data_IF_809650699307
#
_entry.id   IF_809650699307
#
_cell.length_a   1.000
_cell.length_b   1.000
_cell.length_c   1.000
_cell.angle_alpha   90.00
_cell.angle_beta   90.00
_cell.angle_gamma   90.00
#
_symmetry.space_group_name_H-M   'P 1'
#
loop_
_entity.id
_entity.type
_entity.pdbx_description
1 polymer ?
#
# COMPACT_ATOMS: atom_id res chain seq x y z
N UNK A 1 -12.93 12.24 28.71
CA UNK A 1 -13.55 13.44 27.86
C UNK A 1 -12.81 12.88 26.52
N UNK A 2 -13.22 12.48 25.84
CA UNK A 2 -12.51 12.29 24.48
C UNK A 2 -12.12 13.35 23.58
N UNK A 3 -10.85 13.77 23.50
CA UNK A 3 -10.22 14.88 22.54
C UNK A 3 -10.55 14.40 21.21
N UNK A 4 -10.67 14.81 20.26
CA UNK A 4 -10.77 14.88 18.79
C UNK A 4 -9.18 15.63 18.51
N UNK A 5 -8.01 15.47 18.62
CA UNK A 5 -6.99 16.38 18.15
C UNK A 5 -7.03 15.92 16.92
N UNK A 6 -6.71 16.13 15.55
CA UNK A 6 -6.49 16.11 14.40
C UNK A 6 -5.54 15.00 14.06
N UNK A 7 -5.16 14.19 14.79
CA UNK A 7 -4.02 13.25 14.86
C UNK A 7 -5.16 11.78 15.29
N UNK A 8 -5.28 11.23 13.52
CA UNK A 8 -5.96 10.31 13.55
C UNK A 8 -5.24 8.68 13.54
N UNK A 9 -5.86 7.77 15.18
CA UNK A 9 -5.32 6.43 14.36
C UNK A 9 -5.23 5.37 13.63
N UNK A 10 -5.74 5.99 12.26
CA UNK A 10 -5.78 5.30 11.17
C UNK A 10 -4.13 5.46 10.32
N UNK A 11 -3.17 6.44 11.31
CA UNK A 11 -1.84 6.26 10.59
C UNK A 11 -0.82 4.69 11.27
N UNK A 12 -1.87 4.07 12.59
CA UNK A 12 -1.57 2.83 12.70
C UNK A 12 -1.73 2.02 11.57
N UNK A 13 -2.12 1.76 10.41
CA UNK A 13 -2.98 1.13 9.22
C UNK A 13 -1.59 1.14 8.48
N UNK A 14 -0.58 1.91 8.50
CA UNK A 14 0.69 2.22 7.64
C UNK A 14 1.98 1.62 8.50
N UNK A 15 1.89 1.23 10.01
CA UNK A 15 2.35 0.09 10.05
C UNK A 15 2.14 -1.61 10.21
N UNK A 16 3.26 -2.37 10.49
CA UNK A 16 3.33 -3.71 10.34
C UNK A 16 4.05 -4.18 11.42
N UNK A 17 3.80 -3.66 12.25
CA UNK A 17 4.87 -4.13 13.89
C UNK A 17 3.40 -3.66 15.14
N UNK A 18 2.98 -4.55 16.00
CA UNK A 18 2.27 -4.46 16.74
C UNK A 18 2.81 -4.89 18.30
N UNK A 19 2.47 -4.27 19.20
CA UNK A 19 1.94 -3.04 19.39
C UNK A 19 2.71 -1.94 18.45
N UNK A 20 2.04 -0.69 18.02
CA UNK A 20 2.66 0.31 17.42
C UNK A 20 2.78 1.37 18.67
N UNK A 21 3.30 2.24 17.86
CA UNK A 21 3.41 3.63 18.81
C UNK A 21 2.28 4.56 18.27
N UNK A 22 1.40 4.62 19.85
CA UNK A 22 0.32 5.25 18.91
C UNK A 22 0.31 6.97 18.48
N UNK A 23 -0.17 7.09 17.94
CA UNK A 23 -0.34 8.68 17.50
C UNK A 23 -0.38 9.91 18.39
N UNK A 24 -1.60 9.18 19.27
CA UNK A 24 -2.17 10.13 20.19
C UNK A 24 -1.64 10.79 21.15
N UNK A 25 -0.83 9.91 21.88
CA UNK A 25 0.37 9.51 23.07
C UNK A 25 1.53 9.09 22.75
N UNK A 26 2.31 8.81 21.86
CA UNK A 26 3.16 8.14 21.22
C UNK A 26 4.31 7.15 22.49
N UNK A 27 3.30 6.33 23.64
CA UNK A 27 2.86 5.26 24.11
C UNK A 27 3.29 3.92 23.41
N UNK A 28 4.32 2.97 23.38
CA UNK A 28 3.45 1.57 22.34
C UNK A 28 2.75 0.86 23.32
N UNK A 29 1.82 0.76 22.10
CA UNK A 29 0.17 0.00 22.86
C UNK A 29 -0.66 0.44 21.98
N UNK A 30 -0.67 1.02 20.68
CA UNK A 30 -0.99 0.98 19.58
C UNK A 30 -1.39 -0.81 19.07
N UNK A 31 -2.66 -0.44 18.40
CA UNK A 31 -3.46 -2.06 18.03
C UNK A 31 -4.04 -2.10 17.20
N UNK A 32 -4.20 -2.76 16.01
CA UNK A 32 -5.26 -3.15 15.00
C UNK A 32 -5.78 -4.53 14.90
N UNK A 33 -7.07 -4.42 14.45
CA UNK A 33 -7.87 -5.89 14.42
C UNK A 33 -9.15 -5.94 13.19
N UNK A 34 -8.62 -6.73 12.02
CA UNK A 34 -9.38 -6.55 10.98
C UNK A 34 -9.73 -7.89 11.24
N UNK A 35 -11.35 -7.60 10.07
CA UNK A 35 -12.47 -9.04 10.13
C UNK A 35 -12.30 -8.71 8.20
N UNK A 36 -12.59 -9.84 7.64
CA UNK A 36 -13.48 -9.71 6.31
C UNK A 36 -14.81 -10.83 6.28
N UNK A 37 -15.71 -10.77 6.78
CA UNK A 37 -16.72 -11.56 7.24
C UNK A 37 -17.47 -11.01 5.96
N UNK A 38 -17.04 -10.16 4.72
CA UNK A 38 -18.14 -10.24 3.86
C UNK A 38 -17.26 -9.74 2.92
N UNK A 39 -18.06 -10.30 1.54
CA UNK A 39 -17.15 -10.03 0.01
C UNK A 39 -16.96 -8.70 -0.02
N UNK A 40 -15.50 -8.28 0.11
CA UNK A 40 -15.50 -6.74 0.18
C UNK A 40 -15.38 -5.60 0.81
N UNK A 41 -16.10 -6.67 1.98
CA UNK A 41 -16.74 -5.43 3.59
C UNK A 41 -16.07 -6.27 4.35
N UNK A 42 -15.79 -5.54 5.62
CA UNK A 42 -14.84 -6.23 6.55
C UNK A 42 -14.70 -4.98 7.80
N UNK A 43 -14.80 -5.37 9.13
CA UNK A 43 -14.46 -4.36 10.20
C UNK A 43 -13.16 -4.32 10.55
N UNK A 44 -12.90 -2.95 11.45
CA UNK A 44 -11.18 -2.66 11.75
C UNK A 44 -11.98 -1.95 12.92
N UNK A 45 -11.03 -2.46 13.67
CA UNK A 45 -11.05 -1.53 14.79
C UNK A 45 -9.33 -0.92 15.36
N UNK A 46 -9.21 0.10 15.65
CA UNK A 46 -7.85 0.61 16.15
C UNK A 46 -7.88 1.46 17.44
N UNK A 47 -7.22 0.51 18.33
CA UNK A 47 -7.15 1.62 19.86
C UNK A 47 -5.99 1.43 20.18
N UNK A 48 -5.52 1.95 21.62
CA UNK A 48 -4.72 2.08 22.44
C UNK A 48 -5.09 1.27 24.15
N UNK A 49 -4.04 0.26 24.47
CA UNK A 49 -4.20 0.41 25.70
C UNK A 49 -3.73 1.50 26.81
N UNK A 50 -2.80 2.45 26.30
CA UNK A 50 -2.16 3.63 27.07
C UNK A 50 -3.37 5.01 27.30
N UNK A 51 -3.84 5.40 26.22
CA UNK A 51 -4.82 6.40 26.22
C UNK A 51 -5.84 5.94 26.14
N UNK A 52 -6.40 4.87 26.12
CA UNK A 52 -7.72 4.30 25.59
C UNK A 52 -8.54 4.87 24.13
N UNK A 53 -7.37 5.38 24.08
CA UNK A 53 -8.42 5.86 22.10
C UNK A 53 -8.37 5.07 21.47
N UNK A 54 -9.78 4.61 20.78
CA UNK A 54 -10.10 3.80 20.11
C UNK A 54 -11.06 4.45 18.78
N UNK A 55 -11.31 3.47 17.68
CA UNK A 55 -11.54 3.84 16.43
C UNK A 55 -12.50 2.44 15.88
N UNK A 56 -13.94 2.76 15.50
CA UNK A 56 -14.42 1.20 14.65
C UNK A 56 -14.62 1.64 13.35
N UNK A 57 -14.26 1.37 12.30
CA UNK A 57 -14.55 1.73 10.65
C UNK A 57 -15.03 0.13 9.71
N UNK A 58 -15.67 0.67 9.02
CA UNK A 58 -16.02 -0.74 8.16
C UNK A 58 -14.92 -0.40 6.68
N UNK A 59 -14.34 -1.39 6.20
CA UNK A 59 -13.17 -0.85 5.85
C UNK A 59 -13.31 -2.52 4.61
N UNK A 60 -12.79 -2.04 3.02
CA UNK A 60 -12.37 -3.05 2.47
C UNK A 60 -11.44 -3.93 3.02
N UNK A 61 -11.22 -4.97 3.20
CA UNK A 61 -10.05 -6.03 3.79
C UNK A 61 -8.46 -5.91 2.63
N UNK A 62 -8.14 -5.97 3.02
CA UNK A 62 -6.63 -6.70 1.78
C UNK A 62 -7.33 -7.78 1.44
N UNK A 63 -6.99 -8.00 -0.19
CA UNK A 63 -7.42 -9.02 -0.94
C UNK A 63 -7.05 -10.67 -0.31
N UNK A 64 -5.71 -9.98 0.18
CA UNK A 64 -5.08 -11.19 0.87
C UNK A 64 -5.43 -11.73 2.01
N UNK A 65 -6.33 -10.67 3.05
CA UNK A 65 -6.71 -10.95 4.08
C UNK A 65 -7.43 -12.25 4.34
N UNK A 66 -7.09 -12.95 5.35
CA UNK A 66 -7.69 -14.07 5.91
C UNK A 66 -8.16 -14.01 7.48
N UNK A 67 -8.81 -14.11 7.96
CA UNK A 67 -9.42 -13.76 9.26
C UNK A 67 -8.65 -15.02 10.59
N UNK A 68 -8.11 -14.62 10.97
CA UNK A 68 -8.08 -15.71 12.49
C UNK A 68 -8.98 -16.32 13.05
N UNK A 69 -8.76 -17.49 13.73
CA UNK A 69 -9.54 -18.30 14.49
C UNK A 69 -9.42 -18.16 16.06
N UNK A 70 -8.94 -16.70 16.67
CA UNK A 70 -8.65 -16.07 18.29
C UNK A 70 -10.39 -15.52 18.46
N UNK A 71 -10.81 -15.06 17.81
CA UNK A 71 -12.20 -14.17 17.93
C UNK A 71 -13.49 -14.57 16.61
N UNK A 72 -14.84 -15.12 17.51
CA UNK A 72 -15.41 -15.13 16.51
C UNK A 72 -16.58 -14.00 16.16
N UNK A 73 -17.06 -14.09 15.08
CA UNK A 73 -17.75 -12.53 14.96
C UNK A 73 -18.66 -12.10 15.77
N UNK A 74 -19.45 -12.65 16.26
CA UNK A 74 -20.50 -12.24 16.90
C UNK A 74 -20.04 -11.62 18.25
N UNK A 75 -18.85 -12.03 18.99
CA UNK A 75 -18.25 -11.67 20.35
C UNK A 75 -18.12 -9.80 19.75
N UNK A 76 -17.62 -9.36 18.38
CA UNK A 76 -17.35 -8.08 17.81
C UNK A 76 -18.45 -7.00 18.42
N UNK A 77 -17.97 -5.98 19.19
CA UNK A 77 -18.88 -4.59 18.86
C UNK A 77 -17.98 -3.56 18.55
N UNK A 78 -18.33 -2.41 18.89
CA UNK A 78 -17.50 -0.71 18.24
C UNK A 78 -16.41 -0.69 19.59
N UNK A 79 -16.93 -0.77 20.75
CA UNK A 79 -16.02 -0.89 21.89
C UNK A 79 -15.36 -2.24 21.94
N UNK A 80 -13.74 -1.61 21.88
CA UNK A 80 -12.53 -3.00 21.86
C UNK A 80 -12.34 -3.60 23.04
N UNK A 81 -13.31 -3.14 24.06
CA UNK A 81 -13.12 -4.74 25.47
C UNK A 81 -12.32 -5.84 25.40
N UNK A 82 -13.08 -6.90 24.24
CA UNK A 82 -13.06 -7.96 24.17
C UNK A 82 -11.48 -8.34 23.61
N UNK A 83 -11.15 -7.14 22.30
CA UNK A 83 -10.04 -6.88 21.83
C UNK A 83 -9.25 -6.60 22.79
N UNK A 84 -8.96 -5.96 23.59
CA UNK A 84 -7.78 -5.17 24.63
C UNK A 84 -7.80 -6.63 25.88
N UNK A 85 -8.74 -7.54 26.09
CA UNK A 85 -8.48 -8.87 26.86
C UNK A 85 -7.42 -9.86 25.68
N UNK A 86 -7.35 -9.81 24.79
CA UNK A 86 -6.79 -10.91 23.72
C UNK A 86 -5.86 -10.11 22.93
N UNK A 87 -5.70 -8.85 23.40
CA UNK A 87 -4.38 -7.64 22.78
C UNK A 87 -3.12 -8.32 22.19
N UNK A 88 -2.28 -9.24 23.10
CA UNK A 88 -0.89 -10.09 23.17
C UNK A 88 -1.32 -10.98 21.72
N UNK A 89 -2.32 -11.73 21.85
CA UNK A 89 -2.44 -12.64 20.82
C UNK A 89 -2.62 -12.02 19.31
N UNK A 90 -4.01 -11.36 19.47
CA UNK A 90 -3.72 -9.89 18.08
C UNK A 90 -3.18 -9.49 17.69
N UNK A 91 -1.78 -8.68 18.44
CA UNK A 91 -0.64 -7.89 18.16
C UNK A 91 0.15 -9.27 17.45
N UNK A 92 0.82 -10.38 17.78
CA UNK A 92 0.95 -11.90 16.94
C UNK A 92 0.91 -11.94 16.05
N UNK A 93 -0.48 -12.35 16.10
CA UNK A 93 -1.16 -12.33 14.58
C UNK A 93 -0.91 -10.87 13.63
N UNK A 94 -1.26 -10.36 13.86
CA UNK A 94 -1.49 -8.94 13.09
C UNK A 94 0.12 -8.55 12.43
N UNK A 95 1.02 -8.88 13.55
CA UNK A 95 2.87 -8.72 12.95
C UNK A 95 3.26 -10.07 12.30
N UNK A 96 2.78 -11.04 12.58
CA UNK A 96 2.90 -11.85 11.37
C UNK A 96 2.27 -12.13 10.00
N UNK A 97 0.59 -11.49 9.94
CA UNK A 97 0.25 -11.26 8.98
C UNK A 97 0.17 -10.17 7.74
N UNK A 98 -0.56 -8.97 8.83
CA UNK A 98 -0.78 -7.89 8.62
C UNK A 98 0.15 -7.36 7.56
N UNK A 99 0.15 -6.49 6.86
CA UNK A 99 0.72 -6.25 5.23
C UNK A 99 0.64 -4.45 5.26
N UNK A 100 -0.65 -4.16 5.31
CA UNK A 100 -0.95 -2.57 4.99
C UNK A 100 -2.44 -3.19 4.31
N UNK A 101 -3.11 -1.96 3.93
CA UNK A 101 -4.22 -2.51 3.11
C UNK A 101 -3.89 -2.08 1.60
N UNK A 102 -4.10 -3.15 0.64
CA UNK A 102 -3.95 -3.10 -0.47
C UNK A 102 -5.05 -2.74 -1.43
N UNK A 103 -5.01 -1.04 -1.59
CA UNK A 103 -6.16 -0.51 -1.95
C UNK A 103 -5.18 -0.03 -3.73
N UNK A 104 -5.24 -0.30 -4.77
CA UNK A 104 -4.92 0.19 -5.94
C UNK A 104 -5.69 1.35 -5.86
N UNK A 105 -4.76 2.63 -5.60
CA UNK A 105 -4.74 4.14 -5.72
C UNK A 105 -4.58 4.86 -6.87
N UNK A 106 -4.03 4.12 -7.86
CA UNK A 106 -4.09 3.68 -9.54
C UNK A 106 -5.04 3.95 -9.55
N UNK A 107 -6.03 3.12 -9.57
CA UNK A 107 -7.58 2.70 -10.44
C UNK A 107 -7.95 4.05 -11.08
N UNK A 108 -8.14 5.13 -10.13
CA UNK A 108 -8.66 6.61 -10.26
C UNK A 108 -7.76 7.32 -11.07
N UNK A 109 -6.44 6.88 -11.39
CA UNK A 109 -5.20 7.54 -11.87
C UNK A 109 -5.99 8.27 -13.06
N UNK A 110 -5.64 9.80 -13.49
CA UNK A 110 -6.32 10.44 -15.36
C UNK A 110 -5.23 9.72 -16.06
N UNK A 111 -4.14 8.90 -15.71
CA UNK A 111 -3.46 7.79 -16.88
C UNK A 111 -4.09 6.73 -17.33
N UNK A 112 -4.93 6.23 -16.78
CA UNK A 112 -5.92 5.30 -16.92
C UNK A 112 -7.55 5.67 -16.45
N UNK A 113 -7.93 6.90 -17.28
CA UNK A 113 -8.89 7.19 -17.48
C UNK A 113 -9.33 6.94 -18.97
N UNK A 114 -10.62 6.47 -19.36
CA UNK A 114 -11.03 6.95 -20.89
C UNK A 114 -11.81 7.80 -21.44
N UNK A 115 -10.59 9.14 -21.72
CA UNK A 115 -11.29 10.11 -22.36
C UNK A 115 -12.00 10.47 -23.31
N UNK A 116 -12.28 9.04 -24.49
CA UNK A 116 -12.71 9.21 -25.93
C UNK A 116 -13.87 9.87 -25.69
N UNK A 117 -15.06 9.67 -25.43
CA UNK A 117 -16.10 10.71 -24.55
C UNK A 117 -16.08 12.10 -24.76
N UNK A 118 -14.50 12.33 -25.02
CA UNK A 118 -14.51 14.30 -24.81
C UNK A 118 -14.95 14.85 -25.64
N UNK A 119 -15.83 16.38 -25.62
CA UNK A 119 -16.49 16.74 -27.08
C UNK A 119 -15.30 18.22 -26.61
N UNK A 120 -15.32 18.95 -27.67
CA UNK A 120 -14.43 20.42 -28.22
C UNK A 120 -15.04 20.85 -27.30
N UNK A 121 -14.77 22.07 -26.55
CA UNK A 121 -15.47 22.85 -25.49
C UNK A 121 -15.87 24.40 -26.41
N UNK A 122 -15.43 24.86 -27.51
CA UNK A 122 -15.34 25.73 -28.65
C UNK A 122 -16.40 24.94 -29.55
N UNK A 123 -16.25 24.06 -30.68
CA UNK A 123 -16.61 23.66 -31.55
C UNK A 123 -17.70 22.71 -31.47
N UNK A 124 -17.78 22.17 -30.06
CA UNK A 124 -18.85 20.74 -29.41
C UNK A 124 -18.29 19.78 -30.79
N UNK A 125 -17.12 19.87 -31.50
CA UNK A 125 -16.97 18.55 -32.21
C UNK A 125 -16.57 17.04 -31.14
N UNK A 126 -16.45 15.90 -31.66
CA UNK A 126 -16.18 14.68 -30.72
C UNK A 126 -14.56 13.75 -31.13
N UNK A 127 -14.04 15.45 -31.97
CA UNK A 127 -12.58 14.80 -32.61
C UNK A 127 -11.77 15.44 -31.90
N UNK A 128 -11.54 15.47 -30.07
CA UNK A 128 -10.96 15.80 -29.27
C UNK A 128 -10.08 14.76 -28.66
N UNK A 129 -8.66 15.11 -29.04
CA UNK A 129 -7.86 14.35 -28.59
C UNK A 129 -7.11 14.63 -26.75
N UNK A 130 -7.10 13.45 -26.13
CA UNK A 130 -6.20 13.89 -24.51
C UNK A 130 -5.21 13.22 -24.39
N UNK A 131 -4.08 13.96 -23.82
CA UNK A 131 -2.89 13.01 -23.73
C UNK A 131 -1.82 13.96 -23.04
N UNK A 132 -1.35 13.57 -21.90
CA UNK A 132 -0.01 14.25 -21.66
C UNK A 132 1.29 14.55 -21.79
N UNK A 133 1.39 15.87 -21.71
CA UNK A 133 2.48 16.38 -21.80
C UNK A 133 3.37 17.13 -20.33
N UNK A 134 4.19 15.87 -20.44
CA UNK A 134 5.30 15.73 -19.48
C UNK A 134 3.86 15.33 -17.84
N UNK A 135 3.54 16.31 -16.73
CA UNK A 135 2.66 16.28 -15.64
C UNK A 135 1.49 16.63 -16.35
N UNK A 136 1.13 17.63 -17.29
CA UNK A 136 0.03 18.38 -18.04
C UNK A 136 -1.10 17.62 -18.46
N UNK A 137 -2.26 17.33 -18.53
CA UNK A 137 -3.09 17.13 -19.22
C UNK A 137 -3.58 18.07 -20.55
N UNK A 138 -3.42 17.89 -21.49
CA UNK A 138 -3.47 18.61 -22.71
C UNK A 138 -4.71 18.03 -23.52
N UNK A 139 -6.03 18.81 -23.69
CA UNK A 139 -6.65 18.48 -24.69
C UNK A 139 -7.26 19.39 -25.39
N UNK A 140 -6.62 18.55 -27.04
CA UNK A 140 -6.42 19.25 -28.60
C UNK A 140 -7.77 18.81 -29.19
N UNK A 141 -8.40 19.71 -29.91
CA UNK A 141 -9.15 19.47 -31.03
C UNK A 141 -9.04 19.43 -32.38
N UNK A 142 -8.54 18.26 -32.86
CA UNK A 142 -8.56 18.48 -33.95
C UNK A 142 -9.05 18.92 -35.25
N UNK A 143 -10.16 19.20 -35.37
CA UNK A 143 -11.08 20.00 -36.02
C UNK A 143 -11.06 21.25 -35.84
N UNK A 144 -11.16 22.33 -34.71
CA UNK A 144 -11.11 23.98 -34.90
C UNK A 144 -9.48 24.27 -34.40
N UNK A 145 -8.54 23.40 -33.50
CA UNK A 145 -7.18 23.51 -33.36
C UNK A 145 -7.21 24.32 -31.92
N UNK A 146 -8.59 24.19 -31.31
CA UNK A 146 -8.69 24.56 -30.15
C UNK A 146 -7.81 23.66 -28.71
N UNK A 147 -7.16 24.26 -27.89
CA UNK A 147 -5.96 23.63 -27.53
C UNK A 147 -6.29 24.00 -26.10
N UNK A 148 -6.69 23.25 -25.15
CA UNK A 148 -6.44 23.36 -23.46
C UNK A 148 -5.51 22.60 -22.89
N UNK A 149 -5.12 23.24 -21.95
CA UNK A 149 -3.68 22.54 -20.65
C UNK A 149 -4.11 22.65 -19.36
N UNK A 150 -5.14 21.57 -18.99
CA UNK A 150 -5.70 21.62 -17.56
C UNK A 150 -3.94 21.36 -16.51
N UNK A 151 -4.36 21.32 -15.05
CA UNK A 151 -3.30 21.18 -14.38
C UNK A 151 -2.46 20.33 -14.15
N UNK A 152 -1.52 20.62 -13.80
CA UNK A 152 -0.51 19.22 -13.40
C UNK A 152 -0.38 18.38 -12.80
N UNK A 153 -0.74 17.03 -13.02
CA UNK A 153 -1.21 15.69 -12.63
C UNK A 153 -0.54 14.51 -12.43
N UNK A 154 0.12 14.83 -11.15
CA UNK A 154 1.32 14.08 -10.33
C UNK A 154 0.26 12.74 -10.09
N UNK A 155 0.88 11.67 -10.62
CA UNK A 155 0.12 10.16 -10.14
C UNK A 155 0.47 9.97 -8.79
N UNK A 156 -0.48 9.58 -7.77
CA UNK A 156 -0.42 8.74 -6.59
C UNK A 156 1.15 8.37 -6.54
N UNK A 157 1.64 7.19 -7.02
CA UNK A 157 2.40 6.59 -6.99
C UNK A 157 3.76 7.52 -7.41
N UNK A 158 3.65 8.66 -7.94
CA UNK A 158 4.97 9.17 -8.14
C UNK A 158 5.33 10.20 -7.07
N UNK A 159 4.10 10.54 -5.97
CA UNK A 159 4.28 11.29 -5.09
C UNK A 159 4.26 10.16 -3.47
N UNK A 160 4.45 8.66 -3.62
CA UNK A 160 4.64 8.19 -2.93
C UNK A 160 5.86 8.12 -2.31
N UNK A 161 5.99 8.46 -0.95
CA UNK A 161 7.69 8.58 -0.22
C UNK A 161 7.75 8.06 0.72
N UNK A 162 7.34 6.46 1.13
CA UNK A 162 6.82 5.97 1.80
C UNK A 162 8.07 4.83 1.46
N UNK A 163 8.57 4.23 2.82
CA UNK A 163 9.76 3.19 3.13
C UNK A 163 9.58 2.12 3.05
N UNK A 164 9.60 1.06 2.12
CA UNK A 164 9.32 0.19 2.19
C UNK A 164 10.63 -1.11 1.81
N UNK A 165 10.35 -2.23 2.72
CA UNK A 165 11.08 -3.31 2.93
C UNK A 165 10.91 -4.45 2.44
N UNK A 166 11.91 -5.88 2.11
CA UNK A 166 11.35 -6.72 1.25
C UNK A 166 11.00 -8.05 2.80
N UNK A 167 10.17 -8.43 2.93
CA UNK A 167 10.46 -9.89 3.55
C UNK A 167 10.70 -11.19 2.66
N UNK A 168 11.38 -12.15 3.04
CA UNK A 168 11.55 -13.03 1.87
C UNK A 168 11.13 -14.32 3.11
N UNK A 169 10.37 -15.58 2.67
CA UNK A 169 9.71 -16.16 3.62
C UNK A 169 10.46 -17.95 3.53
N UNK A 170 11.37 -17.91 2.16
CA UNK A 170 12.41 -18.51 2.18
C UNK A 170 13.71 -19.02 3.24
N UNK A 171 13.77 -20.48 3.51
CA UNK A 171 15.17 -20.16 4.46
C UNK A 171 16.10 -20.17 3.63
N UNK A 172 15.80 -20.48 2.57
CA UNK A 172 17.12 -20.66 1.47
C UNK A 172 16.67 -20.93 -0.23
N UNK A 173 17.37 -19.18 -0.50
CA UNK A 173 17.08 -18.89 -1.58
C UNK A 173 18.51 -19.35 -2.53
N UNK A 174 18.39 -19.34 -3.92
CA UNK A 174 19.91 -19.85 -4.69
C UNK A 174 20.75 -18.57 -4.59
N UNK A 175 22.54 -19.38 -4.45
CA UNK A 175 23.67 -18.35 -4.53
C UNK A 175 23.44 -17.08 -5.98
N UNK A 176 22.84 -17.18 -7.16
CA UNK A 176 22.50 -16.55 -8.01
C UNK A 176 22.10 -15.60 -7.76
N UNK A 177 20.81 -15.93 -6.96
CA UNK A 177 19.40 -14.85 -6.53
C UNK A 177 19.77 -14.18 -5.33
N UNK A 178 20.97 -14.41 -4.67
CA UNK A 178 21.49 -13.59 -3.38
C UNK A 178 22.48 -12.63 -3.70
N UNK A 179 23.24 -13.19 -4.84
CA UNK A 179 24.11 -12.45 -5.49
C UNK A 179 23.54 -10.91 -6.22
N UNK A 180 22.82 -11.32 -7.13
CA UNK A 180 21.69 -10.45 -7.76
C UNK A 180 21.08 -9.22 -7.08
N UNK A 181 19.92 -10.19 -6.10
CA UNK A 181 19.57 -9.41 -5.40
C UNK A 181 20.46 -8.28 -4.28
N UNK A 182 21.33 -8.81 -4.10
CA UNK A 182 22.51 -8.23 -3.18
C UNK A 182 23.06 -6.93 -4.02
N UNK A 183 23.02 -7.37 -4.51
CA UNK A 183 23.55 -6.03 -5.77
C UNK A 183 22.77 -5.24 -6.45
N UNK A 184 21.55 -5.54 -6.46
CA UNK A 184 20.32 -4.70 -6.70
C UNK A 184 19.50 -3.64 -5.79
N UNK A 185 20.11 -4.77 -4.42
CA UNK A 185 19.51 -3.40 -2.87
C UNK A 185 20.69 -2.87 -2.28
N UNK A 186 21.80 -2.90 -3.17
CA UNK A 186 22.69 -2.59 -2.54
C UNK A 186 23.26 -3.04 -0.95
N UNK A 187 22.97 -4.19 -0.82
CA UNK A 187 23.05 -5.31 0.57
C UNK A 187 24.13 -5.80 0.71
N UNK A 188 25.17 -5.99 1.66
CA UNK A 188 26.24 -7.15 1.49
C UNK A 188 25.62 -8.68 1.80
N UNK A 189 25.54 -9.30 0.54
CA UNK A 189 25.21 -11.07 0.46
C UNK A 189 25.16 -11.63 1.41
N UNK A 190 26.62 -11.67 2.19
CA UNK A 190 26.56 -12.01 3.89
C UNK A 190 25.33 -11.93 4.68
N UNK A 191 25.18 -10.51 5.20
CA UNK A 191 24.68 -9.88 5.52
C UNK A 191 22.59 -10.52 5.09
N UNK A 192 22.75 -10.10 3.92
CA UNK A 192 21.13 -10.42 3.60
C UNK A 192 21.30 -11.76 3.59
N UNK A 193 21.85 -12.88 3.80
CA UNK A 193 21.84 -14.68 3.83
C UNK A 193 21.41 -14.70 5.11
N UNK A 194 22.15 -13.82 6.34
CA UNK A 194 21.86 -14.25 7.65
C UNK A 194 20.96 -13.79 8.04
N UNK A 195 19.93 -12.71 6.93
CA UNK A 195 18.74 -12.11 7.57
C UNK A 195 17.99 -12.99 7.31
N UNK A 196 17.64 -13.65 6.23
CA UNK A 196 16.66 -14.63 5.12
C UNK A 196 16.56 -15.78 6.62
N UNK A 197 17.94 -16.81 6.92
CA UNK A 197 18.19 -17.15 7.57
C UNK A 197 17.36 -17.20 9.02
N UNK A 198 17.25 -16.02 9.45
CA UNK A 198 16.73 -15.19 10.88
C UNK A 198 15.57 -15.56 10.70
N UNK A 199 14.94 -15.46 9.26
CA UNK A 199 13.61 -14.84 8.94
C UNK A 199 13.07 -13.13 9.60
N UNK A 200 13.99 -12.61 9.16
CA UNK A 200 14.24 -11.52 9.59
C UNK A 200 13.49 -10.40 8.22
N UNK A 201 13.00 -9.29 8.11
CA UNK A 201 13.16 -8.03 7.36
C UNK A 201 14.41 -7.72 6.86
N UNK A 202 14.47 -7.31 5.57
CA UNK A 202 15.71 -6.99 5.19
C UNK A 202 15.96 -5.25 5.81
N UNK A 203 16.95 -5.35 6.71
CA UNK A 203 17.05 -4.13 6.92
C UNK A 203 17.43 -2.73 6.08
N UNK A 204 17.01 -2.61 4.85
CA UNK A 204 16.78 -1.58 4.03
C UNK A 204 15.58 -1.38 3.46
N UNK A 205 15.70 -0.04 3.86
CA UNK A 205 14.65 1.02 3.18
C UNK A 205 14.66 1.21 2.23
N UNK A 206 13.52 0.77 1.31
CA UNK A 206 13.38 1.16 -0.55
C UNK A 206 12.33 2.01 -0.68
N UNK A 207 12.57 2.76 -2.24
CA UNK A 207 11.41 3.52 -2.76
C UNK A 207 10.80 2.72 -3.34
N UNK A 208 9.95 3.43 -3.77
CA UNK A 208 8.34 2.17 -4.87
C UNK A 208 9.51 1.68 -6.06
N UNK A 209 10.49 2.48 -6.49
CA UNK A 209 10.66 1.91 -7.62
C UNK A 209 11.72 0.53 -7.58
N UNK A 210 12.58 0.74 -6.52
CA UNK A 210 13.36 -0.36 -6.00
C UNK A 210 13.06 -1.75 -5.68
N UNK A 211 11.69 -1.57 -4.79
CA UNK A 211 10.82 -2.37 -4.25
C UNK A 211 10.42 -2.89 -5.25
N UNK A 212 9.51 -2.10 -6.06
CA UNK A 212 9.15 -3.09 -7.34
C UNK A 212 9.93 -4.25 -7.96
N UNK A 213 11.00 -3.48 -8.32
CA UNK A 213 12.07 -3.94 -9.36
C UNK A 213 12.39 -5.02 -9.03
N UNK A 214 12.87 -5.19 -7.68
CA UNK A 214 13.43 -6.46 -6.38
C UNK A 214 12.06 -7.40 -6.94
N UNK A 215 10.71 -6.88 -6.40
CA UNK A 215 10.18 -7.69 -6.33
C UNK A 215 9.21 -8.80 -7.39
N UNK A 216 9.72 -7.61 -8.79
CA UNK A 216 9.54 -8.50 -10.00
C UNK A 216 10.51 -9.27 -10.12
N UNK A 217 11.61 -9.09 -10.03
CA UNK A 217 12.63 -10.41 -10.34
C UNK A 217 12.29 -11.02 -9.27
N UNK A 218 12.24 -11.26 -8.12
CA UNK A 218 12.00 -12.25 -7.24
C UNK A 218 10.86 -13.11 -7.78
N UNK A 219 9.59 -12.45 -8.45
CA UNK A 219 8.52 -13.20 -9.23
C UNK A 219 9.14 -13.87 -10.15
N UNK A 220 9.85 -13.56 -11.34
CA UNK A 220 10.71 -14.08 -12.09
C UNK A 220 11.68 -15.31 -11.93
N UNK A 221 12.20 -15.51 -10.43
CA UNK A 221 13.05 -16.43 -9.76
C UNK A 221 11.99 -17.36 -9.20
N UNK A 222 10.54 -17.06 -8.95
CA UNK A 222 9.58 -18.27 -8.24
C UNK A 222 10.17 -17.89 -7.26
N UNK A 223 10.33 -16.83 -6.59
CA UNK A 223 10.86 -16.51 -4.98
C UNK A 223 9.67 -16.22 -3.99
N UNK A 224 9.44 -17.05 -3.01
CA UNK A 224 7.96 -16.26 -1.92
C UNK A 224 8.48 -15.06 -1.09
N UNK A 225 7.66 -14.21 -1.69
CA UNK A 225 8.26 -12.80 -0.69
C UNK A 225 7.40 -11.98 -0.26
N UNK A 226 7.20 -11.04 0.82
CA UNK A 226 6.43 -10.16 1.24
C UNK A 226 6.81 -8.64 1.25
N UNK A 227 6.21 -7.38 0.75
CA UNK A 227 6.37 -6.08 0.65
C UNK A 227 5.78 -5.83 1.61
N UNK A 228 6.69 -4.84 2.46
CA UNK A 228 6.26 -4.35 3.70
C UNK A 228 6.53 -2.69 3.89
N UNK A 229 5.53 -1.78 3.93
CA UNK A 229 3.89 -1.89 4.06
C UNK A 229 3.63 -2.48 2.16
N UNK A 230 2.50 -2.91 2.06
CA UNK A 230 1.86 -3.45 1.11
C UNK A 230 1.80 -2.40 -0.12
N UNK A 231 2.02 -2.80 -1.29
CA UNK A 231 1.97 -1.70 -2.07
C UNK A 231 0.80 -1.83 -2.89
N UNK A 232 0.38 0.05 -2.87
CA UNK A 232 -1.09 0.55 -3.13
C UNK A 232 -1.15 0.06 -4.88
N UNK A 233 0.03 0.13 -5.49
CA UNK A 233 -0.19 0.84 -6.84
C UNK A 233 -0.02 -0.19 -7.91
N UNK A 234 -0.83 -1.05 -7.92
CA UNK A 234 -0.93 -1.95 -9.37
C UNK A 234 -0.47 -2.00 -10.16
N UNK A 235 -0.50 -0.71 -10.94
CA UNK A 235 -0.36 -0.28 -12.40
C UNK A 235 0.87 0.38 -12.84
N UNK A 236 1.80 0.16 -11.59
CA UNK A 236 2.81 1.81 -11.61
C UNK A 236 3.62 1.38 -12.39
N UNK A 237 4.07 0.22 -13.24
CA UNK A 237 5.09 -0.56 -14.05
C UNK A 237 4.33 0.20 -15.68
N UNK A 238 2.88 0.04 -15.47
CA UNK A 238 2.20 0.00 -16.80
C UNK A 238 2.70 1.62 -17.22
N UNK A 239 2.41 2.49 -16.01
CA UNK A 239 2.72 4.19 -15.86
C UNK A 239 4.15 4.40 -16.18
N UNK A 240 5.12 3.29 -16.21
CA UNK A 240 6.45 4.08 -16.18
C UNK A 240 7.15 3.50 -17.48
N UNK A 241 6.23 2.54 -17.91
CA UNK A 241 6.57 2.52 -19.70
C UNK A 241 6.02 3.71 -20.50
N UNK A 242 4.83 4.40 -20.41
CA UNK A 242 4.12 5.48 -20.84
C UNK A 242 4.80 6.76 -20.91
N UNK A 243 5.92 7.31 -21.17
CA UNK A 243 6.48 8.49 -21.71
C UNK A 243 6.84 7.98 -23.13
N UNK A 244 5.69 7.42 -24.09
CA UNK A 244 6.17 7.82 -25.37
C UNK A 244 4.27 8.84 -25.51
N UNK A 245 4.61 9.89 -26.36
CA UNK A 245 3.83 10.23 -27.31
C UNK A 245 2.52 9.09 -27.59
N UNK A 246 1.28 9.52 -27.31
CA UNK A 246 0.31 9.01 -27.65
C UNK A 246 -0.01 9.55 -28.74
N UNK A 247 0.45 8.53 -29.94
CA UNK A 247 0.32 9.27 -31.40
C UNK A 247 -1.05 8.60 -31.84
#
# INVERSE_FOLDING_TARGET
MWHSSDISMESLLDTCEFPAVCPVCGHRGGHIYLRADRPRRGGLWIWCSACRSFEHASIIPPSYWANDALIESFQLHAIPDLLEEQKDAIDAYMTQNYRGLDSDLCACCIRNADLSHLVCTQCHGKDTKAFLEGHSLVLECQSCGCRVVGASFYSPCEQDRKPYCLWIREDRIPAAVLVKLGSMLHIGVLEMKRQIENREKLNRSLSLKEIMEASRFLKEEGIPHDILPAIRYSRYYECGKTLKSLT
#
